data_IF_292412119502
#
_entry.id   IF_292412119502
#
_cell.length_a   1.000
_cell.length_b   1.000
_cell.length_c   1.000
_cell.angle_alpha   90.00
_cell.angle_beta   90.00
_cell.angle_gamma   90.00
#
_symmetry.space_group_name_H-M   'P 1'
#
loop_
_entity.id
_entity.type
_entity.pdbx_description
1 polymer ?
#
# COMPACT_ATOMS: atom_id res chain seq x y z
N UNK A 1 17.82 -1.59 6.25
CA UNK A 1 18.35 -2.09 7.52
C UNK A 1 17.49 -3.08 8.11
N UNK A 2 17.91 -4.39 8.32
CA UNK A 2 16.60 -5.36 8.63
C UNK A 2 16.46 -4.49 10.53
N UNK A 3 17.17 -3.87 11.05
CA UNK A 3 16.44 -3.63 12.61
C UNK A 3 15.57 -2.38 12.26
N UNK A 4 15.70 -1.50 11.16
CA UNK A 4 14.26 -1.00 10.98
C UNK A 4 13.47 -1.49 10.59
N UNK A 5 13.19 -2.64 9.84
CA UNK A 5 12.40 -3.24 8.90
C UNK A 5 10.95 -3.69 11.06
N UNK A 6 12.15 -4.57 11.37
CA UNK A 6 12.05 -4.93 12.54
C UNK A 6 11.34 -3.76 13.64
N UNK A 7 11.96 -2.58 14.11
CA UNK A 7 10.87 -1.77 14.53
C UNK A 7 9.50 -0.93 13.84
N UNK A 8 9.77 -0.88 12.40
CA UNK A 8 8.36 -0.83 11.68
C UNK A 8 7.59 -1.41 11.44
N UNK A 9 7.63 -3.17 11.82
CA UNK A 9 6.49 -4.01 11.67
C UNK A 9 6.09 -4.16 13.53
N UNK A 10 6.97 -3.77 14.36
CA UNK A 10 6.39 -3.85 15.76
C UNK A 10 5.62 -2.62 16.03
N UNK A 11 6.30 -1.50 15.65
CA UNK A 11 5.52 -0.01 16.08
C UNK A 11 4.29 -0.09 15.08
N UNK A 12 4.37 -0.25 13.90
CA UNK A 12 3.17 0.66 12.77
C UNK A 12 3.34 1.67 12.29
N UNK A 13 4.39 1.96 13.17
CA UNK A 13 5.02 3.82 12.55
C UNK A 13 6.15 3.75 11.53
N UNK A 14 6.04 4.82 10.59
CA UNK A 14 7.42 5.17 10.04
C UNK A 14 8.21 6.67 10.39
N UNK A 15 8.96 6.40 10.56
CA UNK A 15 9.93 7.69 11.15
C UNK A 15 10.16 8.71 9.67
N UNK A 16 10.88 9.80 9.87
CA UNK A 16 11.11 10.77 8.88
C UNK A 16 11.91 10.29 8.00
N UNK A 17 12.22 10.68 6.78
CA UNK A 17 13.35 10.13 5.89
C UNK A 17 14.92 10.30 7.03
N UNK A 18 15.25 11.60 7.27
CA UNK A 18 16.28 11.96 8.02
C UNK A 18 16.39 10.71 9.63
N UNK A 19 15.54 10.82 10.24
CA UNK A 19 15.90 9.87 11.25
C UNK A 19 16.24 8.57 10.61
N UNK A 20 15.23 7.76 9.59
CA UNK A 20 15.54 6.53 9.41
C UNK A 20 17.06 6.06 8.55
N UNK A 21 17.35 7.19 7.42
CA UNK A 21 18.90 7.48 7.22
C UNK A 21 20.10 7.10 8.45
N UNK A 22 19.65 8.63 8.87
CA UNK A 22 20.79 8.27 10.13
C UNK A 22 21.21 7.44 11.14
N UNK A 23 19.84 7.17 11.73
CA UNK A 23 20.13 6.01 13.14
C UNK A 23 20.18 4.49 12.52
N UNK A 24 19.56 4.05 10.92
CA UNK A 24 19.37 3.24 10.41
C UNK A 24 20.34 2.38 9.64
N UNK A 25 20.45 3.53 8.43
CA UNK A 25 20.57 3.07 6.95
C UNK A 25 22.45 3.09 7.07
N UNK A 26 22.64 4.85 7.62
CA UNK A 26 23.77 4.99 7.36
C UNK A 26 24.54 5.39 8.57
N UNK A 27 23.98 4.59 9.92
CA UNK A 27 24.54 4.89 11.21
C UNK A 27 26.05 4.79 11.42
N UNK A 28 26.37 3.52 10.94
CA UNK A 28 27.92 3.29 10.79
C UNK A 28 28.82 4.29 10.67
N UNK A 29 28.11 5.08 9.61
CA UNK A 29 29.34 5.93 9.05
C UNK A 29 29.25 7.78 9.99
N UNK A 30 29.94 7.91 10.33
CA UNK A 30 30.16 9.59 10.72
C UNK A 30 30.22 10.59 9.51
N UNK A 31 29.06 11.03 9.11
CA UNK A 31 28.41 11.71 8.29
C UNK A 31 27.94 13.48 9.03
N UNK A 32 28.07 14.38 8.63
CA UNK A 32 27.59 15.84 8.87
C UNK A 32 25.96 15.58 8.95
N UNK A 33 25.24 15.83 9.70
CA UNK A 33 23.75 15.56 10.09
C UNK A 33 23.31 16.73 8.78
N UNK A 34 23.89 18.02 8.83
CA UNK A 34 23.18 18.78 7.42
C UNK A 34 23.09 18.16 6.49
N UNK A 35 24.30 16.98 5.90
CA UNK A 35 24.47 16.16 4.71
C UNK A 35 23.61 15.34 4.21
N UNK A 36 23.43 14.45 6.07
CA UNK A 36 22.49 13.44 5.75
C UNK A 36 20.80 14.07 5.83
N UNK A 37 20.37 14.85 6.32
CA UNK A 37 19.42 15.53 6.35
C UNK A 37 18.85 16.13 4.75
N UNK A 38 19.70 16.76 3.65
CA UNK A 38 19.86 17.09 3.07
C UNK A 38 19.09 15.90 1.94
N UNK A 39 20.27 14.59 1.87
CA UNK A 39 20.10 13.66 0.91
C UNK A 39 19.17 12.58 1.44
N UNK A 40 18.72 12.45 2.51
CA UNK A 40 17.56 11.61 3.42
C UNK A 40 16.41 11.33 2.42
N UNK A 41 16.09 11.89 1.76
CA UNK A 41 14.79 11.46 0.61
C UNK A 41 15.44 10.73 -0.66
N UNK A 42 16.51 11.07 -1.17
CA UNK A 42 17.38 10.36 -2.22
C UNK A 42 17.67 9.38 -1.82
N UNK A 43 18.31 9.05 -0.42
CA UNK A 43 18.59 7.72 0.36
C UNK A 43 17.29 6.59 0.42
N UNK A 44 16.41 7.69 0.55
CA UNK A 44 14.85 6.71 0.72
C UNK A 44 14.56 6.32 -0.58
N UNK A 45 14.68 7.11 -1.41
CA UNK A 45 14.08 6.72 -2.44
C UNK A 45 15.36 5.63 -2.90
N UNK A 46 16.17 5.62 -3.53
CA UNK A 46 16.98 4.45 -3.94
C UNK A 46 16.86 3.37 -3.11
N UNK A 47 16.71 2.98 -1.49
CA UNK A 47 16.66 1.80 -0.83
C UNK A 47 15.27 1.27 -1.08
N UNK A 48 14.19 1.74 -1.87
CA UNK A 48 13.13 1.51 -1.67
C UNK A 48 13.15 1.23 -3.51
N UNK A 49 13.50 1.53 -4.03
CA UNK A 49 13.96 1.22 -5.85
C UNK A 49 14.39 -0.11 -5.87
N UNK A 50 16.01 -0.13 -4.85
CA UNK A 50 16.63 -1.38 -4.74
C UNK A 50 15.78 -2.30 -4.41
N UNK A 51 15.31 -2.32 -3.15
CA UNK A 51 14.41 -3.30 -2.24
C UNK A 51 13.37 -3.56 -2.91
N UNK A 52 12.59 -3.03 -3.74
CA UNK A 52 11.07 -3.44 -3.88
C UNK A 52 10.92 -3.80 -5.67
N UNK A 53 12.37 -3.92 -6.42
CA UNK A 53 12.44 -4.61 -7.77
C UNK A 53 11.20 -4.39 -8.86
N UNK A 54 10.84 -3.10 -8.91
CA UNK A 54 8.95 -3.01 -8.93
C UNK A 54 9.17 -3.76 -10.39
N UNK A 55 8.59 -4.47 -10.84
CA UNK A 55 7.64 -4.86 -12.29
C UNK A 55 6.02 -4.33 -12.23
N UNK A 56 5.61 -3.92 -13.02
CA UNK A 56 4.45 -3.79 -13.39
C UNK A 56 3.61 -4.69 -13.42
N UNK A 57 2.60 -5.19 -12.96
CA UNK A 57 1.68 -6.40 -12.95
C UNK A 57 0.94 -6.31 -14.41
N UNK A 58 0.41 -7.33 -15.02
CA UNK A 58 -0.18 -7.48 -16.41
C UNK A 58 -1.43 -6.72 -15.80
N UNK A 59 -2.30 -6.39 -17.01
CA UNK A 59 -3.39 -6.06 -16.99
C UNK A 59 -3.46 -4.89 -16.56
N UNK A 60 -2.51 -4.09 -15.11
CA UNK A 60 -2.86 -2.77 -14.32
C UNK A 60 -2.70 -2.02 -14.91
N UNK A 61 -2.69 -1.21 -15.52
CA UNK A 61 -3.07 0.10 -16.60
C UNK A 61 -4.55 -0.02 -16.87
N UNK A 62 -4.71 -1.11 -17.77
CA UNK A 62 -6.03 -1.20 -18.13
C UNK A 62 -7.17 -1.55 -17.12
N UNK A 63 -6.83 -2.24 -15.99
CA UNK A 63 -8.06 -2.57 -14.85
C UNK A 63 -8.02 -0.89 -14.56
N UNK A 64 -6.95 -0.38 -13.99
CA UNK A 64 -7.53 0.72 -13.40
C UNK A 64 -8.26 1.68 -14.56
N UNK A 65 -7.65 1.48 -15.63
CA UNK A 65 -8.43 2.81 -16.58
C UNK A 65 -10.04 2.51 -16.80
N UNK A 66 -9.97 0.94 -17.02
CA UNK A 66 -11.45 0.56 -17.24
C UNK A 66 -12.78 0.99 -15.69
N UNK A 67 -12.05 0.48 -14.37
CA UNK A 67 -12.49 0.91 -13.11
C UNK A 67 -13.02 2.25 -13.35
N UNK A 68 -11.83 2.94 -14.14
CA UNK A 68 -12.25 4.55 -13.56
C UNK A 68 -13.67 4.94 -14.82
N UNK A 69 -13.26 4.40 -15.97
CA UNK A 69 -14.67 4.48 -17.11
C UNK A 69 -15.82 4.12 -16.05
N UNK A 70 -16.08 3.02 -15.46
CA UNK A 70 -17.49 2.66 -14.56
C UNK A 70 -17.48 3.17 -13.33
N UNK A 71 -16.70 4.64 -13.21
CA UNK A 71 -16.83 5.51 -11.97
C UNK A 71 -16.44 5.04 -10.67
N UNK A 72 -15.44 3.50 -10.73
CA UNK A 72 -14.66 3.71 -9.76
C UNK A 72 -13.83 4.62 -9.14
N UNK A 73 -14.11 5.30 -8.14
CA UNK A 73 -12.77 6.23 -7.75
C UNK A 73 -11.72 5.40 -7.30
N UNK A 74 -10.31 5.91 -6.92
CA UNK A 74 -9.12 5.17 -6.98
C UNK A 74 -8.01 5.99 -5.79
N UNK A 75 -7.66 4.77 -5.25
CA UNK A 75 -6.78 5.58 -4.22
C UNK A 75 -5.72 4.39 -3.88
N UNK A 76 -4.41 5.24 -3.40
CA UNK A 76 -3.46 4.00 -2.94
C UNK A 76 -3.22 4.45 -2.07
N UNK A 77 -2.88 2.87 -0.93
CA UNK A 77 -2.23 3.15 0.20
C UNK A 77 -0.62 2.21 0.24
N UNK A 78 0.62 3.16 0.44
CA UNK A 78 1.83 2.43 0.52
C UNK A 78 2.40 2.06 1.55
N UNK A 79 3.40 1.27 2.10
CA UNK A 79 4.07 1.28 3.14
C UNK A 79 5.16 1.72 2.39
N UNK A 80 6.03 2.79 2.90
CA UNK A 80 7.15 3.05 1.68
C UNK A 80 7.91 4.12 2.49
N UNK A 81 8.93 4.11 2.75
CA UNK A 81 10.31 5.32 3.54
C UNK A 81 10.57 6.44 2.49
N UNK A 82 10.23 6.56 1.31
CA UNK A 82 10.06 7.46 0.37
C UNK A 82 9.09 8.19 -0.21
N UNK A 83 8.89 9.17 -0.06
CA UNK A 83 7.53 10.64 -0.74
C UNK A 83 7.49 10.69 -2.12
N UNK A 84 8.93 9.73 -2.69
CA UNK A 84 8.85 10.38 -4.45
C UNK A 84 8.22 9.20 -5.03
N UNK A 85 9.00 8.06 -4.63
CA UNK A 85 9.40 6.18 -5.02
C UNK A 85 7.68 6.54 -5.49
N UNK A 86 6.81 5.98 -5.08
CA UNK A 86 5.49 5.87 -5.57
C UNK A 86 4.88 6.73 -6.32
N UNK A 87 4.47 7.87 -6.11
CA UNK A 87 4.56 9.15 -7.15
C UNK A 87 5.01 8.78 -8.20
N UNK A 88 6.60 8.82 -9.19
CA UNK A 88 7.02 8.47 -9.77
C UNK A 88 6.50 7.23 -11.05
N UNK A 89 6.36 6.15 -9.83
CA UNK A 89 6.12 4.99 -10.40
C UNK A 89 4.60 4.86 -11.55
N UNK A 90 3.58 5.45 -10.39
CA UNK A 90 2.56 5.98 -10.88
C UNK A 90 2.27 6.36 -12.42
N UNK A 91 3.40 7.55 -12.43
CA UNK A 91 3.59 7.88 -13.67
C UNK A 91 4.31 7.63 -14.28
N UNK A 92 5.33 6.74 -14.25
CA UNK A 92 6.12 5.28 -15.32
C UNK A 92 4.70 4.50 -15.79
N UNK A 93 3.59 4.14 -14.98
CA UNK A 93 2.63 3.29 -15.64
C UNK A 93 1.56 4.11 -16.14
N UNK A 94 1.74 5.11 -16.17
CA UNK A 94 0.66 6.17 -16.54
C UNK A 94 -0.65 6.27 -16.20
N UNK A 95 -0.57 5.86 -15.04
CA UNK A 95 -2.00 5.58 -13.82
C UNK A 95 -1.99 6.64 -12.73
N UNK A 96 -1.38 7.58 -12.97
CA UNK A 96 -1.25 8.57 -11.91
C UNK A 96 -2.65 9.26 -11.62
N UNK A 97 -2.93 9.96 -13.28
CA UNK A 97 -4.25 10.34 -13.38
C UNK A 97 -5.37 9.72 -12.73
N UNK A 98 -5.65 8.63 -12.54
CA UNK A 98 -6.63 8.11 -11.99
C UNK A 98 -6.58 7.65 -10.82
N UNK A 99 -5.41 7.87 -9.92
CA UNK A 99 -5.82 7.92 -8.94
C UNK A 99 -5.97 9.30 -7.65
N UNK A 100 -6.94 9.26 -7.40
CA UNK A 100 -7.53 10.58 -6.38
C UNK A 100 -6.76 10.69 -5.04
N UNK A 101 -6.07 9.52 -4.26
CA UNK A 101 -5.54 9.95 -3.35
C UNK A 101 -4.58 8.89 -3.60
N UNK A 102 -3.23 9.31 -2.78
CA UNK A 102 -1.94 8.77 -2.77
C UNK A 102 -1.35 8.69 -1.27
N UNK A 103 -1.92 7.42 -0.46
CA UNK A 103 -1.08 7.86 0.80
C UNK A 103 -0.29 6.57 1.11
N UNK A 104 1.05 7.36 1.42
CA UNK A 104 2.18 7.00 2.09
C UNK A 104 2.16 6.63 3.41
N UNK A 105 3.23 5.73 3.93
CA UNK A 105 3.41 5.97 5.45
C UNK A 105 4.42 6.94 5.51
N UNK A 106 5.52 7.00 4.90
CA UNK A 106 6.25 8.41 4.93
C UNK A 106 5.44 9.73 5.42
N UNK A 107 4.90 9.82 4.12
CA UNK A 107 4.44 11.27 4.65
C UNK A 107 3.20 11.07 6.42
N UNK A 108 2.39 10.21 6.21
CA UNK A 108 2.09 9.77 7.73
C UNK A 108 2.38 9.88 9.05
N UNK A 109 3.32 8.78 8.79
CA UNK A 109 4.06 8.52 9.87
C UNK A 109 3.26 7.39 10.51
N UNK A 110 2.03 6.75 9.70
CA UNK A 110 1.55 5.61 10.43
C UNK A 110 1.65 4.42 8.63
N UNK A 111 1.80 2.97 9.59
CA UNK A 111 1.96 2.38 8.44
C UNK A 111 0.82 1.07 8.41
N UNK A 112 0.33 0.49 7.42
CA UNK A 112 -0.70 -0.65 7.86
C UNK A 112 0.21 -1.71 8.41
N UNK A 113 -0.20 -2.49 9.25
CA UNK A 113 -1.73 -2.76 9.28
C UNK A 113 -2.26 -1.87 10.25
N UNK A 114 -1.77 -0.71 10.59
CA UNK A 114 -2.80 0.05 11.84
C UNK A 114 -3.96 1.00 11.07
N UNK A 115 -5.20 0.68 10.98
CA UNK A 115 -6.40 1.18 10.54
C UNK A 115 -6.53 2.46 10.17
N UNK A 116 -5.86 3.37 10.91
CA UNK A 116 -5.43 4.69 10.68
C UNK A 116 -4.89 5.12 9.59
N UNK A 117 -4.26 4.51 8.99
CA UNK A 117 -3.71 4.82 7.64
C UNK A 117 -5.28 4.79 6.30
N UNK A 118 -5.57 3.87 6.65
CA UNK A 118 -7.27 3.44 5.61
C UNK A 118 -7.56 4.74 5.71
N UNK A 119 -7.95 5.10 6.96
CA UNK A 119 -8.96 6.04 7.40
C UNK A 119 -8.64 7.47 6.94
N UNK A 120 -7.58 7.79 6.64
CA UNK A 120 -6.88 8.92 6.31
C UNK A 120 -6.79 9.26 4.66
N UNK A 121 -7.04 7.83 4.25
CA UNK A 121 -7.54 8.27 2.77
C UNK A 121 -8.70 7.90 2.65
N UNK A 122 -10.24 7.23 3.70
CA UNK A 122 -11.08 7.39 3.22
C UNK A 122 -11.91 8.98 3.62
N UNK A 123 -11.09 9.71 4.51
CA UNK A 123 -11.23 10.99 4.89
C UNK A 123 -11.06 11.87 3.32
N UNK A 124 -9.82 11.61 2.87
CA UNK A 124 -9.29 12.26 1.76
C UNK A 124 -10.17 12.22 0.61
N UNK A 125 -10.63 10.78 0.39
CA UNK A 125 -11.90 10.63 -0.61
C UNK A 125 -13.50 11.12 -0.32
N UNK A 126 -13.57 11.32 1.13
CA UNK A 126 -14.73 11.72 1.45
C UNK A 126 -15.79 10.28 1.32
N UNK A 127 -15.08 9.03 1.18
CA UNK A 127 -16.01 7.83 1.39
C UNK A 127 -16.14 7.60 3.36
N UNK A 128 -17.07 6.59 3.24
CA UNK A 128 -17.66 5.85 4.06
C UNK A 128 -17.37 4.19 3.92
N UNK A 129 -16.40 3.62 5.16
CA UNK A 129 -15.59 2.18 5.00
C UNK A 129 -16.36 1.10 4.22
N UNK A 130 -17.69 1.41 4.71
CA UNK A 130 -18.19 0.56 4.00
C UNK A 130 -18.81 0.09 2.29
N UNK A 131 -18.26 1.48 2.31
CA UNK A 131 -18.42 1.82 0.48
C UNK A 131 -17.14 1.15 -0.27
N UNK A 132 -16.39 0.76 0.39
CA UNK A 132 -14.88 0.91 -0.13
C UNK A 132 -14.30 -0.22 -0.48
N UNK A 133 -13.94 -0.97 -1.25
CA UNK A 133 -12.91 -2.11 -1.48
C UNK A 133 -11.53 -1.57 -1.51
N UNK A 134 -11.09 -3.06 -0.77
CA UNK A 134 -8.85 -2.99 -0.85
C UNK A 134 -8.80 -4.26 -1.31
N UNK A 135 -7.84 -3.45 -2.51
CA UNK A 135 -7.03 -5.05 -3.12
C UNK A 135 -5.37 -4.75 -2.18
N UNK A 136 -5.21 -5.96 -2.02
CA UNK A 136 -4.06 -6.17 -1.39
C UNK A 136 -3.20 -7.36 -1.21
N UNK A 137 -1.84 -7.73 -0.90
CA UNK A 137 -1.33 -9.08 -1.50
C UNK A 137 -0.69 -9.57 0.17
N UNK A 138 -0.86 -8.85 1.14
CA UNK A 138 -0.25 -9.63 2.12
C UNK A 138 -1.62 -9.75 3.78
N UNK A 139 -1.51 -11.03 4.13
CA UNK A 139 -2.23 -10.80 5.35
C UNK A 139 -2.54 -9.64 6.49
N UNK A 140 -0.28 -9.99 6.86
CA UNK A 140 -0.23 -9.02 7.81
C UNK A 140 -0.42 -7.74 8.16
N UNK A 141 -0.35 -7.14 6.74
CA UNK A 141 -0.53 -5.71 6.31
C UNK A 141 -2.04 -5.76 5.83
N UNK A 142 -2.32 -5.99 4.72
CA UNK A 142 -3.05 -5.49 3.88
C UNK A 142 -4.70 -6.44 4.32
N UNK A 143 -5.09 -7.41 4.43
CA UNK A 143 -5.96 -7.66 5.17
C UNK A 143 -6.45 -7.35 6.54
N UNK A 144 -5.38 -7.85 7.40
CA UNK A 144 -5.64 -6.89 8.80
C UNK A 144 -6.07 -5.87 8.63
N UNK A 145 -5.34 -4.98 8.17
CA UNK A 145 -5.64 -3.70 8.30
C UNK A 145 -6.78 -3.28 7.76
N UNK A 146 -7.42 -3.75 6.51
CA UNK A 146 -8.76 -3.48 5.83
C UNK A 146 -9.90 -3.85 6.76
N UNK A 147 -9.66 -5.09 7.74
CA UNK A 147 -10.45 -5.51 8.70
C UNK A 147 -10.63 -4.35 9.85
N UNK A 148 -9.47 -4.16 10.46
CA UNK A 148 -9.75 -3.16 11.05
C UNK A 148 -10.20 -1.74 10.96
N UNK A 149 -10.08 -1.00 9.70
CA UNK A 149 -10.39 -0.09 9.15
C UNK A 149 -11.80 -0.64 8.83
N UNK A 150 -12.62 -1.71 8.99
CA UNK A 150 -13.70 -2.03 8.50
C UNK A 150 -14.46 -1.84 7.20
N UNK A 151 -13.55 -2.08 6.32
CA UNK A 151 -13.85 -1.70 4.98
C UNK A 151 -14.84 -2.98 4.68
N UNK A 152 -15.92 -2.40 3.30
CA UNK A 152 -17.02 -3.32 3.10
C UNK A 152 -16.23 -4.47 2.14
N UNK A 153 -15.40 -4.49 1.20
CA UNK A 153 -14.58 -5.71 0.62
C UNK A 153 -12.99 -5.67 0.80
N UNK A 154 -12.72 -6.76 1.10
CA UNK A 154 -11.38 -7.30 0.91
C UNK A 154 -10.65 -8.26 0.15
N UNK A 155 -10.58 -7.93 -0.98
CA UNK A 155 -9.94 -8.62 -1.89
C UNK A 155 -8.08 -9.21 -2.26
N UNK A 156 -7.71 -9.99 -1.59
CA UNK A 156 -6.47 -10.65 -2.13
C UNK A 156 -5.68 -11.30 -3.48
N UNK A 157 -4.97 -10.25 -3.48
CA UNK A 157 -4.16 -10.55 -5.06
C UNK A 157 -3.00 -11.45 -4.58
N UNK A 158 -3.13 -12.97 -5.16
CA UNK A 158 -2.36 -13.77 -4.51
C UNK A 158 -0.68 -13.32 -5.39
N UNK A 159 0.08 -13.86 -4.20
CA UNK A 159 1.46 -13.10 -4.52
C UNK A 159 2.68 -14.50 -4.40
N UNK A 160 2.99 -15.31 -4.83
CA UNK A 160 3.74 -16.47 -4.48
C UNK A 160 4.73 -16.04 -3.78
N UNK A 161 5.44 -14.84 -4.29
CA UNK A 161 7.25 -14.38 -4.04
C UNK A 161 7.23 -13.72 -2.33
N UNK A 162 5.28 -13.72 -1.90
CA UNK A 162 5.66 -13.38 -0.51
C UNK A 162 4.49 -14.66 0.42
N UNK A 163 4.08 -15.28 -0.43
CA UNK A 163 3.00 -15.88 0.32
C UNK A 163 3.86 -16.86 1.85
N UNK A 164 5.35 -17.17 1.71
CA UNK A 164 6.10 -17.56 3.44
C UNK A 164 6.00 -16.48 4.32
N UNK A 165 5.27 -15.35 3.78
CA UNK A 165 5.44 -14.13 4.90
C UNK A 165 3.91 -14.30 5.73
N UNK A 166 3.22 -14.81 5.19
CA UNK A 166 1.95 -14.56 5.79
C UNK A 166 1.25 -16.27 6.44
N UNK A 167 2.33 -17.26 6.59
CA UNK A 167 2.12 -18.22 7.12
C UNK A 167 1.66 -17.94 8.63
N UNK A 168 2.48 -17.28 9.58
CA UNK A 168 2.16 -17.20 10.34
C UNK A 168 1.44 -16.29 11.09
N UNK A 169 0.34 -16.00 10.30
CA UNK A 169 -1.22 -15.58 10.21
C UNK A 169 -2.18 -16.15 9.58
N UNK A 170 -1.91 -17.43 8.99
CA UNK A 170 -3.03 -17.86 8.72
C UNK A 170 -4.09 -18.07 9.20
N UNK A 171 -3.71 -18.64 10.60
CA UNK A 171 -4.36 -19.06 12.06
C UNK A 171 -4.54 -17.89 12.68
N UNK A 172 -4.71 -16.52 12.53
CA UNK A 172 -5.01 -15.60 12.98
C UNK A 172 -6.49 -14.87 13.22
N UNK A 173 -7.55 -15.90 12.47
CA UNK A 173 -9.07 -15.46 12.09
C UNK A 173 -8.95 -14.59 10.97
N UNK A 174 -8.35 -13.56 10.13
CA UNK A 174 -8.32 -12.71 9.48
C UNK A 174 -8.30 -13.42 7.65
N UNK A 175 -9.53 -12.87 7.14
CA UNK A 175 -9.38 -13.67 6.09
C UNK A 175 -9.95 -12.40 5.05
N UNK A 176 -9.34 -12.65 3.28
CA UNK A 176 -10.13 -11.73 3.04
C UNK A 176 -11.55 -12.31 2.32
N UNK A 177 -12.67 -11.30 1.56
CA UNK A 177 -13.58 -12.08 1.17
C UNK A 177 -13.44 -13.09 -0.08
N UNK A 178 -11.90 -12.65 -0.73
CA UNK A 178 -12.49 -13.34 -1.95
C UNK A 178 -10.48 -13.44 -2.50
N UNK A 179 -9.86 -14.01 -2.89
CA UNK A 179 -9.03 -14.02 -3.76
C UNK A 179 -8.64 -14.04 -5.08
N UNK A 180 -8.40 -13.38 -5.88
CA UNK A 180 -7.72 -13.08 -7.23
C UNK A 180 -5.86 -13.44 -7.58
N UNK A 181 -5.81 -14.05 -8.83
CA UNK A 181 -4.73 -14.17 -9.46
C UNK A 181 -4.05 -12.74 -10.82
N UNK A 182 -4.36 -11.87 -10.50
CA UNK A 182 -4.70 -11.38 -11.18
C UNK A 182 -5.35 -9.70 -11.51
N UNK A 183 -4.73 -8.71 -11.82
CA UNK A 183 -5.98 -7.26 -11.95
C UNK A 183 -7.41 -7.58 -13.32
N UNK A 184 -6.96 -8.77 -14.09
CA UNK A 184 -8.13 -8.52 -15.00
C UNK A 184 -8.93 -8.94 -14.29
N UNK A 185 -9.63 -9.78 -13.43
CA UNK A 185 -10.22 -10.21 -12.52
C UNK A 185 -10.85 -9.24 -11.82
N UNK A 186 -10.28 -8.36 -11.61
CA UNK A 186 -11.08 -7.42 -10.60
C UNK A 186 -12.52 -6.32 -11.43
N UNK A 187 -12.51 -5.68 -12.75
CA UNK A 187 -13.32 -5.22 -13.56
C UNK A 187 -14.45 -6.21 -13.80
N UNK A 188 -14.80 -7.36 -13.63
CA UNK A 188 -15.90 -8.46 -13.75
C UNK A 188 -16.72 -8.37 -12.01
N UNK A 189 -15.50 -8.70 -11.18
CA UNK A 189 -16.20 -8.36 -10.07
C UNK A 189 -16.15 -7.39 -9.45
N UNK A 190 -16.24 -6.01 -9.77
CA UNK A 190 -16.75 -4.72 -9.34
C UNK A 190 -17.68 -4.78 -10.02
N UNK A 191 -18.48 -4.79 -10.85
CA UNK A 191 -19.79 -5.24 -12.32
C UNK A 191 -20.29 -5.87 -11.95
N UNK A 192 -19.83 -7.49 -11.39
CA UNK A 192 -20.84 -8.28 -10.20
C UNK A 192 -21.75 -7.70 -9.13
N UNK A 193 -20.81 -6.67 -8.50
CA UNK A 193 -21.42 -6.46 -7.06
C UNK A 193 -22.18 -5.06 -7.04
N UNK A 194 -21.83 -3.96 -8.57
CA UNK A 194 -22.35 -2.71 -8.37
C UNK A 194 -23.70 -3.16 -9.39
N UNK A 195 -24.22 -4.01 -10.54
CA UNK A 195 -25.10 -4.26 -10.92
C UNK A 195 -25.79 -5.66 -10.58
N UNK A 196 -25.58 -6.27 -9.31
CA UNK A 196 -26.28 -7.19 -8.65
C UNK A 196 -27.05 -6.26 -7.44
N UNK A 197 -28.04 -5.34 -7.45
CA UNK A 197 -29.13 -5.83 -6.85
C UNK A 197 -29.53 -6.77 -5.87
N UNK A 198 -28.41 -7.26 -4.91
CA UNK A 198 -29.35 -7.82 -3.70
C UNK A 198 -30.45 -7.95 -3.43
N UNK A 199 -31.52 -8.13 -4.34
CA UNK A 199 -32.96 -8.53 -4.02
C UNK A 199 -32.62 -9.78 -2.88
N UNK A 200 -32.87 -8.45 -1.19
CA UNK A 200 -33.17 -9.59 -0.27
C UNK A 200 -34.01 -10.78 -0.57
#
# INVERSE_FOLDING_TARGET
>A
SKEYKKYAEQSKLELPAGKIVKDYLLRDFKLPEEKLEACAERICYLYDARRNRITMRPYLPETVEELHKIGIRQGIISNIISNTFVPEILKRYGIDRYMECVIMSSGTGIRKPNPKIFHIALRQLGLESKECAYVGDTISRDVIGAREAELGLMIQMHNPAIEHKDKAFLDSGYKPDMMINGFNELVPIIRRINGGGYQC
#
